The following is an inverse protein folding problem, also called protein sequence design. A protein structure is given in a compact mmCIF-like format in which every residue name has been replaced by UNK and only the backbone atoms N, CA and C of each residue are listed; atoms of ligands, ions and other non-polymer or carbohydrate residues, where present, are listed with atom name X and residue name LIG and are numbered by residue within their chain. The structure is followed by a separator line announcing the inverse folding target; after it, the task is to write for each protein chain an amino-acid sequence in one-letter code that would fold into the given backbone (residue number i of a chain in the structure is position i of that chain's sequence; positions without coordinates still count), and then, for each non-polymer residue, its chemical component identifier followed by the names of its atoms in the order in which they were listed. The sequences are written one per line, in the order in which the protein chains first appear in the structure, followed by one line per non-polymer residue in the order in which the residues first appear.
data_IF_086274695315
#
_entry.id   IF_086274695315
#
_cell.length_a   1.000
_cell.length_b   1.000
_cell.length_c   1.000
_cell.angle_alpha   90.00
_cell.angle_beta   90.00
_cell.angle_gamma   90.00
#
_symmetry.space_group_name_H-M   'P 1'
#
loop_
_entity.id
_entity.type
_entity.pdbx_description
1 polymer ?
#
# COMPACT_ATOMS: atom_id res chain seq x y z
N UNK A 1 -46.02 34.67 -44.26
CA UNK A 1 -44.58 34.53 -44.13
C UNK A 1 -44.29 33.70 -45.41
N UNK A 2 -43.25 34.38 -46.02
CA UNK A 2 -42.29 33.84 -46.87
C UNK A 2 -41.77 32.84 -47.16
N UNK A 3 -41.39 31.76 -48.16
CA UNK A 3 -40.66 30.54 -47.86
C UNK A 3 -39.19 30.67 -47.77
N UNK A 4 -38.79 32.11 -47.41
CA UNK A 4 -37.37 32.03 -46.62
C UNK A 4 -37.68 32.59 -45.49
N UNK A 5 -38.61 32.93 -45.54
CA UNK A 5 -38.51 33.18 -43.24
C UNK A 5 -38.67 31.85 -42.97
N UNK A 6 -39.51 30.83 -43.67
CA UNK A 6 -39.40 29.31 -42.94
C UNK A 6 -38.25 28.86 -43.08
N UNK A 7 -37.40 28.80 -44.25
CA UNK A 7 -35.64 28.49 -44.17
C UNK A 7 -35.21 28.66 -43.23
N UNK A 8 -35.29 30.27 -43.09
CA UNK A 8 -33.72 30.97 -41.91
C UNK A 8 -34.12 30.53 -40.48
N UNK A 9 -35.94 30.57 -40.44
CA UNK A 9 -35.91 30.02 -38.77
C UNK A 9 -36.10 28.71 -38.38
N UNK A 10 -35.76 27.22 -39.92
CA UNK A 10 -35.41 25.55 -39.54
C UNK A 10 -33.81 26.07 -39.60
N UNK A 11 -33.47 26.72 -40.65
CA UNK A 11 -31.68 26.46 -40.23
C UNK A 11 -31.35 27.26 -38.63
N UNK A 12 -32.09 28.08 -37.81
CA UNK A 12 -31.79 28.82 -36.80
C UNK A 12 -32.11 27.96 -35.63
N UNK A 13 -32.69 27.38 -35.90
CA UNK A 13 -33.61 26.26 -35.18
C UNK A 13 -32.63 24.56 -34.88
N UNK A 14 -32.14 24.65 -36.11
CA UNK A 14 -31.17 23.45 -36.35
C UNK A 14 -29.61 23.70 -35.78
N UNK A 15 -29.18 25.20 -35.86
CA UNK A 15 -27.90 25.79 -35.43
C UNK A 15 -27.88 25.67 -34.02
N UNK A 16 -29.13 26.08 -33.58
CA UNK A 16 -29.43 25.66 -31.66
C UNK A 16 -29.44 24.07 -31.35
N UNK A 17 -30.15 23.45 -31.79
CA UNK A 17 -30.02 21.81 -31.60
C UNK A 17 -28.97 21.28 -31.78
N UNK A 18 -27.98 21.38 -32.53
CA UNK A 18 -26.74 20.97 -32.68
C UNK A 18 -25.76 21.59 -31.71
N UNK A 19 -26.16 23.12 -31.30
CA UNK A 19 -25.45 23.60 -30.18
C UNK A 19 -25.35 22.94 -28.93
N UNK A 20 -26.51 22.89 -28.61
CA UNK A 20 -27.53 22.19 -27.59
C UNK A 20 -26.66 20.30 -27.59
N UNK A 21 -26.99 19.64 -28.44
CA UNK A 21 -25.77 18.55 -28.73
C UNK A 21 -24.76 18.57 -28.25
N UNK A 22 -23.62 18.83 -29.01
CA UNK A 22 -21.90 19.46 -28.77
C UNK A 22 -22.14 19.64 -26.87
N UNK A 23 -22.46 20.67 -26.52
CA UNK A 23 -22.78 21.31 -25.68
C UNK A 23 -23.04 20.55 -24.62
N UNK A 24 -23.96 19.76 -24.82
CA UNK A 24 -24.40 18.27 -23.64
C UNK A 24 -23.80 17.02 -23.95
N UNK A 25 -22.71 17.03 -25.17
CA UNK A 25 -21.74 15.85 -24.95
C UNK A 25 -19.96 16.72 -24.57
N UNK A 26 -20.30 17.95 -24.57
CA UNK A 26 -18.98 18.33 -23.82
C UNK A 26 -19.08 18.47 -22.57
N UNK A 27 -20.85 18.54 -21.78
CA UNK A 27 -21.22 18.10 -20.54
C UNK A 27 -20.50 16.81 -19.67
N UNK A 28 -20.90 15.99 -20.60
CA UNK A 28 -20.86 14.02 -20.49
C UNK A 28 -19.18 13.89 -20.06
N UNK A 29 -18.57 14.43 -21.23
CA UNK A 29 -16.99 14.27 -20.77
C UNK A 29 -16.13 15.50 -20.13
N UNK A 30 -17.09 15.88 -19.46
CA UNK A 30 -16.01 16.76 -18.48
C UNK A 30 -16.82 15.77 -17.38
N UNK A 31 -17.90 15.95 -16.72
CA UNK A 31 -18.17 14.99 -15.95
C UNK A 31 -17.22 13.22 -15.94
N UNK A 32 -17.15 12.41 -16.52
CA UNK A 32 -16.22 11.47 -17.46
C UNK A 32 -14.43 11.86 -16.44
N UNK A 33 -14.42 13.06 -17.30
CA UNK A 33 -13.23 13.72 -16.96
C UNK A 33 -12.47 14.23 -15.70
N UNK A 34 -13.53 14.63 -14.56
CA UNK A 34 -13.78 14.87 -13.06
C UNK A 34 -13.65 13.74 -12.71
N UNK A 35 -14.30 12.51 -12.94
CA UNK A 35 -14.31 11.36 -12.18
C UNK A 35 -13.22 10.41 -12.68
N UNK A 36 -12.61 10.26 -13.41
CA UNK A 36 -11.13 9.78 -13.79
C UNK A 36 -10.07 10.58 -12.85
N UNK A 37 -10.54 11.75 -12.77
CA UNK A 37 -9.33 12.31 -11.99
C UNK A 37 -9.56 12.29 -10.38
N UNK A 38 -10.85 12.06 -10.19
CA UNK A 38 -11.28 11.77 -8.48
C UNK A 38 -10.36 10.42 -8.37
N UNK A 39 -11.07 9.21 -9.28
CA UNK A 39 -10.03 8.10 -8.97
C UNK A 39 -8.94 8.18 -9.06
N UNK A 40 -8.01 8.42 -9.94
CA UNK A 40 -6.46 8.75 -9.95
C UNK A 40 -5.93 9.25 -8.66
N UNK A 41 -6.19 10.56 -7.94
CA UNK A 41 -6.08 11.05 -7.02
C UNK A 41 -6.23 10.64 -5.98
N UNK A 42 -7.29 9.44 -5.70
CA UNK A 42 -7.61 9.01 -4.67
C UNK A 42 -6.73 7.65 -4.57
N UNK A 43 -6.63 7.04 -5.85
CA UNK A 43 -6.09 5.67 -6.35
C UNK A 43 -4.42 5.80 -6.11
N UNK A 44 -4.27 6.74 -6.54
CA UNK A 44 -2.53 7.11 -6.52
C UNK A 44 -1.65 6.68 -5.41
N UNK A 45 -2.40 6.60 -4.12
CA UNK A 45 -1.48 6.43 -3.09
C UNK A 45 -1.68 5.04 -2.82
N UNK A 46 -2.29 4.04 -3.35
CA UNK A 46 -1.94 2.95 -3.35
C UNK A 46 -0.79 1.94 -4.40
N UNK A 47 -0.06 2.91 -4.90
CA UNK A 47 1.21 2.77 -5.66
C UNK A 47 2.08 3.27 -5.03
N UNK A 48 1.93 3.46 -3.56
CA UNK A 48 2.81 3.93 -2.56
C UNK A 48 3.15 3.17 -1.51
N UNK A 49 3.86 2.37 -0.94
CA UNK A 49 3.51 1.69 0.60
C UNK A 49 4.55 2.87 1.87
N UNK A 50 4.51 2.91 2.61
CA UNK A 50 5.09 3.37 3.74
C UNK A 50 6.60 2.54 4.19
N UNK A 51 7.68 3.00 4.11
CA UNK A 51 8.34 2.15 5.02
C UNK A 51 9.44 2.72 5.85
N UNK A 52 10.20 2.01 7.46
CA UNK A 52 10.23 2.31 8.65
C UNK A 52 11.87 2.07 8.03
N UNK A 53 12.90 2.94 8.21
CA UNK A 53 14.23 2.83 8.17
C UNK A 53 14.85 2.35 9.56
N UNK A 54 14.72 0.75 9.48
CA UNK A 54 15.07 -0.19 11.26
C UNK A 54 16.98 -0.63 10.80
N UNK A 55 17.17 -0.38 12.02
CA UNK A 55 18.62 -1.22 12.31
C UNK A 55 18.11 -2.14 12.84
N UNK A 56 18.25 -3.64 11.93
CA UNK A 56 18.50 -5.06 12.30
C UNK A 56 19.21 -5.54 12.59
N UNK A 57 19.44 -6.04 13.52
CA UNK A 57 20.99 -6.83 14.29
C UNK A 57 20.48 -8.23 14.33
N UNK A 58 20.89 -9.04 13.60
CA UNK A 58 21.09 -10.72 13.00
C UNK A 58 21.71 -11.46 13.99
N UNK A 59 21.04 -11.44 15.45
CA UNK A 59 21.67 -12.53 16.57
C UNK A 59 22.24 -13.92 16.18
N UNK A 60 22.78 -14.28 16.30
CA UNK A 60 23.13 -15.28 16.24
C UNK A 60 22.93 -16.65 17.20
N UNK A 61 22.68 -15.76 18.63
CA UNK A 61 22.18 -17.09 19.81
C UNK A 61 20.08 -16.96 19.49
N UNK A 62 19.75 -15.75 18.80
CA UNK A 62 18.61 -16.26 18.55
C UNK A 62 18.18 -16.74 17.27
N UNK A 63 18.56 -16.43 16.15
CA UNK A 63 18.75 -17.15 15.10
C UNK A 63 19.62 -18.46 14.88
N UNK A 64 19.87 -19.26 16.22
CA UNK A 64 20.37 -20.44 16.39
C UNK A 64 21.39 -20.61 14.99
N UNK A 65 21.38 -20.51 13.96
CA UNK A 65 22.48 -20.40 12.92
C UNK A 65 23.58 -20.20 12.90
N UNK A 66 24.39 -21.01 12.07
CA UNK A 66 25.77 -21.07 11.85
C UNK A 66 26.17 -20.50 10.58
N UNK A 67 27.23 -20.13 10.46
CA UNK A 67 27.63 -19.23 8.86
C UNK A 67 27.67 -20.45 7.89
N UNK A 68 26.55 -20.60 7.17
CA UNK A 68 26.80 -21.74 5.76
C UNK A 68 25.37 -22.47 6.48
N UNK A 69 24.50 -21.89 7.30
CA UNK A 69 23.48 -22.59 7.62
C UNK A 69 22.55 -23.10 5.84
N UNK A 70 22.03 -24.25 5.84
CA UNK A 70 20.87 -24.30 4.86
C UNK A 70 19.82 -23.42 4.93
N UNK A 71 19.56 -23.40 3.53
CA UNK A 71 17.87 -22.79 3.36
C UNK A 71 16.69 -23.39 4.47
N UNK A 72 16.86 -24.55 4.76
CA UNK A 72 15.83 -25.11 5.65
C UNK A 72 15.81 -24.58 7.30
N UNK A 73 17.21 -24.41 7.30
CA UNK A 73 17.62 -23.80 8.89
C UNK A 73 16.97 -22.69 9.02
N UNK A 74 17.47 -21.70 8.08
CA UNK A 74 17.18 -20.55 7.71
C UNK A 74 15.52 -20.34 7.47
N UNK A 75 14.74 -20.98 7.01
CA UNK A 75 13.44 -21.55 6.56
C UNK A 75 12.69 -21.27 8.41
N UNK A 76 13.20 -22.14 8.80
CA UNK A 76 12.87 -22.65 10.18
C UNK A 76 13.00 -21.10 11.52
N UNK A 77 14.27 -20.54 11.35
CA UNK A 77 15.09 -19.74 12.08
C UNK A 77 13.63 -18.67 12.66
N UNK A 78 14.07 -17.94 13.58
CA UNK A 78 13.35 -17.03 14.82
C UNK A 78 13.18 -15.57 13.93
N UNK A 79 12.90 -15.27 13.24
CA UNK A 79 13.12 -13.99 12.37
C UNK A 79 12.30 -13.23 13.31
N UNK A 80 11.26 -13.31 13.49
CA UNK A 80 10.32 -12.29 14.56
C UNK A 80 10.66 -11.77 15.41
N UNK A 81 11.73 -12.89 16.79
CA UNK A 81 12.27 -12.24 17.84
C UNK A 81 13.40 -11.50 17.40
N UNK A 82 14.59 -11.23 16.10
CA UNK A 82 15.32 -10.30 15.43
C UNK A 82 14.72 -9.52 15.04
N UNK A 83 13.15 -9.46 14.92
CA UNK A 83 12.26 -8.34 14.57
C UNK A 83 12.26 -7.31 15.92
N UNK A 84 12.04 -8.04 16.72
CA UNK A 84 11.42 -7.79 18.38
C UNK A 84 12.69 -7.25 19.00
N UNK A 85 13.73 -7.67 19.23
CA UNK A 85 14.79 -7.20 19.91
C UNK A 85 15.71 -6.10 19.11
N UNK A 86 15.20 -6.05 17.89
CA UNK A 86 16.15 -4.96 17.03
C UNK A 86 15.56 -3.77 17.30
N UNK A 87 13.77 -3.33 17.28
CA UNK A 87 12.38 -2.70 17.80
C UNK A 87 12.94 -2.33 18.80
N UNK A 88 12.68 -2.86 20.51
CA UNK A 88 13.36 -2.84 21.42
C UNK A 88 14.52 -2.05 21.34
N UNK A 89 15.53 -2.73 21.23
CA UNK A 89 16.49 -1.80 21.40
C UNK A 89 16.72 -0.39 20.61
N UNK A 90 15.65 -0.09 19.79
CA UNK A 90 15.61 1.21 19.08
C UNK A 90 15.12 1.96 19.72
N UNK A 91 14.07 1.39 20.21
CA UNK A 91 13.03 2.56 21.33
C UNK A 91 12.76 1.36 22.43
N UNK A 92 13.11 1.90 23.04
CA UNK A 92 12.91 0.96 24.68
C UNK A 92 11.74 1.07 25.10
N UNK A 93 11.15 0.23 25.40
CA UNK A 93 9.50 0.09 25.80
C UNK A 93 9.51 0.01 27.50
N UNK A 94 8.69 -0.19 27.94
CA UNK A 94 8.93 0.05 29.64
C UNK A 94 8.02 -1.23 29.71
N UNK A 95 7.02 -1.66 29.23
CA UNK A 95 6.42 -2.42 29.78
C UNK A 95 6.02 -3.48 28.32
N UNK A 96 5.04 -4.54 28.59
CA UNK A 96 4.80 -5.45 27.65
C UNK A 96 4.05 -4.80 26.61
N UNK A 97 3.06 -3.99 27.23
CA UNK A 97 2.03 -3.51 26.48
C UNK A 97 2.71 -2.08 25.14
N UNK A 98 3.47 -1.69 25.67
CA UNK A 98 4.14 -0.64 24.90
C UNK A 98 5.36 -1.74 23.96
N UNK A 99 5.39 -2.75 24.13
CA UNK A 99 6.19 -3.42 23.04
C UNK A 99 5.00 -4.33 22.21
N UNK A 100 4.08 -4.26 22.51
CA UNK A 100 2.90 -4.65 21.46
C UNK A 100 2.59 -3.16 20.51
N UNK A 101 2.64 -2.13 21.21
CA UNK A 101 2.13 -1.22 20.38
C UNK A 101 3.32 -0.58 19.52
N UNK A 102 4.76 -1.05 20.05
CA UNK A 102 6.13 -0.75 18.86
C UNK A 102 5.67 -1.68 17.92
N UNK A 103 5.78 -2.72 18.17
CA UNK A 103 5.35 -3.99 16.42
C UNK A 103 4.54 -3.82 15.71
N UNK A 104 3.03 -3.00 16.67
CA UNK A 104 2.05 -2.86 15.96
C UNK A 104 2.30 -1.98 14.68
N UNK A 105 3.31 -0.94 14.67
CA UNK A 105 3.92 0.00 13.95
C UNK A 105 4.42 -0.57 12.55
N UNK A 106 4.50 -2.22 12.40
CA UNK A 106 5.45 -2.10 11.27
C UNK A 106 3.98 -3.67 10.70
N UNK A 107 4.19 -3.88 9.89
CA UNK A 107 3.39 -4.68 8.79
C UNK A 107 3.93 -5.90 9.48
N UNK A 108 2.92 -7.13 9.34
CA UNK A 108 2.95 -8.27 9.75
C UNK A 108 4.09 -8.95 8.54
N UNK A 109 4.56 -8.14 7.87
CA UNK A 109 5.21 -8.95 6.48
C UNK A 109 6.73 -8.10 6.89
N UNK A 110 7.06 -7.10 7.84
CA UNK A 110 8.23 -6.94 8.13
C UNK A 110 9.26 -8.31 8.73
N UNK A 111 8.87 -9.42 9.36
CA UNK A 111 9.28 -10.54 9.52
C UNK A 111 9.86 -11.18 8.54
N UNK A 112 9.45 -10.93 7.22
CA UNK A 112 9.54 -11.67 5.92
C UNK A 112 10.43 -10.82 5.35
N UNK A 113 10.65 -9.86 5.58
CA UNK A 113 11.14 -8.74 4.59
C UNK A 113 12.45 -8.90 5.67
N UNK A 114 13.26 -9.23 6.93
CA UNK A 114 14.33 -9.15 7.74
C UNK A 114 14.41 -10.86 6.91
N UNK A 115 13.61 -11.75 6.97
CA UNK A 115 14.43 -13.14 6.68
C UNK A 115 14.24 -12.74 5.42
N UNK A 116 14.18 -12.58 3.85
CA UNK A 116 14.20 -12.07 2.79
C UNK A 116 15.34 -11.37 2.53
N UNK A 117 16.18 -10.61 3.31
CA UNK A 117 17.37 -9.82 3.22
C UNK A 117 18.15 -10.98 3.69
N UNK A 118 18.70 -11.49 4.86
CA UNK A 118 19.04 -12.88 5.33
C UNK A 118 19.45 -13.71 4.30
N UNK A 119 18.40 -13.77 3.42
CA UNK A 119 18.42 -15.47 2.36
C UNK A 119 19.33 -14.31 1.40
N UNK A 120 19.07 -13.23 0.60
CA UNK A 120 20.20 -12.56 -0.28
C UNK A 120 21.41 -12.53 0.27
N UNK A 121 21.71 -12.50 1.77
CA UNK A 121 23.12 -12.25 1.72
C UNK A 121 22.95 -12.83 3.52
N UNK A 122 23.86 -14.30 3.17
CA UNK A 122 24.03 -15.49 4.18
C UNK A 122 25.04 -14.87 5.17
N UNK A 123 25.85 -14.20 4.81
CA UNK A 123 27.01 -13.08 6.01
C UNK A 123 26.22 -12.69 7.20
N UNK A 124 25.12 -12.11 6.98
CA UNK A 124 24.35 -11.07 7.66
C UNK A 124 24.51 -11.31 9.54
N UNK A 125 25.21 -12.78 9.82
CA UNK A 125 24.99 -13.05 10.98
C UNK A 125 26.17 -12.13 11.79
N UNK A 126 25.49 -11.80 12.86
CA UNK A 126 26.02 -10.98 13.97
C UNK A 126 26.67 -9.68 13.36
N UNK A 127 25.65 -9.03 11.94
CA UNK A 127 26.07 -8.26 11.46
C UNK A 127 24.54 -7.37 11.80
N UNK A 128 25.05 -5.77 11.72
CA UNK A 128 24.19 -4.80 12.09
C UNK A 128 23.78 -4.03 10.62
N UNK A 129 21.81 -4.06 10.05
CA UNK A 129 22.44 -3.50 8.85
C UNK A 129 20.62 -2.71 8.64
N UNK A 130 20.66 -1.58 8.24
CA UNK A 130 19.44 -0.98 8.13
C UNK A 130 18.28 -1.26 7.02
N UNK A 131 17.12 -1.72 6.99
CA UNK A 131 16.14 -2.53 6.13
C UNK A 131 15.05 -1.10 6.00
N UNK A 132 14.35 -1.12 4.91
CA UNK A 132 13.30 -0.64 5.14
C UNK A 132 12.16 -1.46 5.31
N UNK A 133 11.33 -1.33 6.17
CA UNK A 133 10.84 -2.40 6.67
C UNK A 133 9.10 -1.51 6.51
N UNK A 134 8.33 -2.99 6.02
CA UNK A 134 6.72 -2.19 5.91
C UNK A 134 6.11 -1.50 6.84
N UNK A 135 5.47 -0.26 7.50
CA UNK A 135 5.01 -0.12 7.99
C UNK A 135 3.52 -0.58 7.67
N UNK A 136 2.57 -0.71 9.33
CA UNK A 136 1.19 -1.21 9.37
C UNK A 136 0.39 -0.35 8.40
N UNK A 137 -1.27 -0.78 8.52
CA UNK A 137 -1.78 0.20 7.48
C UNK A 137 -2.00 1.22 8.28
N UNK A 138 -2.29 1.31 9.41
CA UNK A 138 -2.42 2.69 10.41
C UNK A 138 -1.46 3.31 10.32
N UNK A 139 -0.17 3.01 10.18
CA UNK A 139 0.97 4.17 10.21
C UNK A 139 1.08 4.79 8.56
N UNK A 140 0.83 3.65 7.66
CA UNK A 140 0.44 4.03 6.37
C UNK A 140 -0.23 5.12 5.82
N UNK A 141 -1.81 5.17 6.36
CA UNK A 141 -2.69 5.64 6.56
C UNK A 141 -2.20 7.50 7.13
N UNK A 142 -1.71 7.07 8.40
CA UNK A 142 -1.13 8.57 9.19
C UNK A 142 -0.06 9.06 8.36
N UNK A 143 0.58 8.30 7.51
CA UNK A 143 1.74 8.81 6.71
C UNK A 143 1.10 9.68 5.36
N UNK A 144 0.24 9.39 4.58
CA UNK A 144 -0.37 9.57 3.58
C UNK A 144 -1.40 10.80 4.12
N UNK A 145 -1.74 11.06 5.42
CA UNK A 145 -2.44 12.46 5.81
C UNK A 145 -4.23 11.63 5.13
N UNK A 146 -4.52 10.36 5.95
CA UNK A 146 -5.85 10.32 5.38
C UNK A 146 -6.12 9.81 7.05
N UNK A 147 -5.53 9.94 7.69
CA UNK A 147 -6.01 9.96 9.68
C UNK A 147 -6.03 11.17 10.23
N UNK A 148 -6.57 11.70 10.65
CA UNK A 148 -6.69 13.14 11.64
C UNK A 148 -5.96 13.03 12.84
N UNK A 149 -5.50 13.93 12.87
CA UNK A 149 -3.96 13.33 14.28
C UNK A 149 -4.76 14.23 15.42
N UNK A 150 -5.65 14.96 14.95
CA UNK A 150 -6.16 16.28 16.30
C UNK A 150 -7.29 15.47 17.22
N UNK A 151 -7.37 13.65 16.90
CA UNK A 151 -8.82 13.55 17.56
C UNK A 151 -8.63 13.19 18.94
N UNK A 152 -9.14 13.07 19.89
CA UNK A 152 -9.11 12.58 21.31
C UNK A 152 -8.22 11.02 20.68
N UNK A 153 -7.34 9.90 21.86
CA UNK A 153 -6.90 8.67 21.43
C UNK A 153 -8.05 7.95 21.91
N UNK A 154 -9.05 7.86 22.48
CA UNK A 154 -10.25 7.12 22.41
C UNK A 154 -11.21 7.00 20.90
N UNK A 155 -10.76 8.03 20.37
CA UNK A 155 -11.34 8.01 18.52
C UNK A 155 -10.06 7.94 17.53
N UNK A 156 -9.19 7.33 17.60
CA UNK A 156 -8.14 6.89 17.15
C UNK A 156 -7.34 6.07 16.89
N UNK A 157 -6.99 5.37 15.58
CA UNK A 157 -6.83 4.26 15.63
C UNK A 157 -5.07 4.04 16.07
N UNK A 158 -4.45 4.57 16.30
CA UNK A 158 -2.98 4.71 17.12
C UNK A 158 -3.00 5.63 18.26
N UNK A 159 -2.32 4.88 19.24
CA UNK A 159 -2.12 5.39 20.74
C UNK A 159 -1.23 6.55 20.94
N UNK A 160 -1.33 7.59 21.86
CA UNK A 160 -0.54 8.39 21.43
C UNK A 160 1.00 8.36 21.97
N UNK A 161 1.05 6.82 22.25
CA UNK A 161 2.82 6.29 22.17
C UNK A 161 3.61 6.05 21.33
N UNK A 162 2.55 5.26 20.34
CA UNK A 162 3.04 5.08 19.08
C UNK A 162 2.63 6.06 17.89
N UNK A 163 2.28 7.47 18.13
CA UNK A 163 1.87 8.94 17.59
C UNK A 163 3.84 9.14 18.07
N UNK A 164 3.81 9.44 18.93
CA UNK A 164 5.26 9.97 19.57
C UNK A 164 6.07 9.22 18.41
N UNK A 165 6.46 8.10 18.33
CA UNK A 165 7.44 7.04 18.11
C UNK A 165 7.04 7.48 17.06
N UNK A 166 5.91 7.79 15.81
CA UNK A 166 5.86 7.85 14.50
C UNK A 166 6.56 9.35 14.10
N UNK A 167 6.27 10.42 15.31
CA UNK A 167 6.93 11.82 15.27
C UNK A 167 8.59 11.65 15.04
N UNK A 168 9.20 11.02 16.15
CA UNK A 168 10.44 10.56 16.04
C UNK A 168 10.93 9.89 14.91
N UNK A 169 10.44 8.99 14.26
CA UNK A 169 10.61 8.39 13.06
C UNK A 169 10.41 9.76 11.65
N UNK A 170 9.94 10.50 11.71
CA UNK A 170 9.67 11.65 10.91
C UNK A 170 10.59 12.66 10.95
N UNK A 171 11.16 12.68 12.36
CA UNK A 171 12.26 14.03 12.31
C UNK A 171 13.55 13.89 12.16
N UNK A 172 13.78 12.01 12.49
CA UNK A 172 15.08 11.74 12.21
C UNK A 172 15.17 11.05 10.75
N UNK A 173 14.01 11.26 10.03
CA UNK A 173 14.10 10.92 8.57
C UNK A 173 14.30 9.30 8.21
N UNK A 174 13.57 9.27 8.94
CA UNK A 174 13.67 7.46 9.22
C UNK A 174 12.25 6.78 8.06
N UNK A 175 11.26 7.54 8.36
CA UNK A 175 10.28 7.21 7.16
C UNK A 175 9.89 7.79 6.26
N UNK A 176 9.38 6.94 5.12
CA UNK A 176 9.25 7.42 3.34
C UNK A 176 8.63 6.46 2.77
N UNK A 177 8.86 6.86 1.72
CA UNK A 177 7.11 5.93 0.55
C UNK A 177 8.17 5.33 -0.46
N UNK A 178 8.20 4.69 0.08
CA UNK A 178 8.60 3.05 -1.80
C UNK A 178 7.40 2.76 -2.37
N UNK A 179 7.86 2.59 -3.92
CA UNK A 179 6.65 2.22 -4.71
C UNK A 179 6.44 0.72 -3.85
N UNK A 180 4.78 0.27 -4.40
CA UNK A 180 4.20 -0.68 -4.19
C UNK A 180 4.27 -1.47 -5.11
N UNK A 181 5.03 -2.49 -4.89
CA UNK A 181 5.35 -3.84 -6.07
C UNK A 181 3.84 -4.99 -5.58
N UNK A 182 3.65 -5.43 -3.93
CA UNK A 182 2.92 -6.00 -3.79
C UNK A 182 1.43 -5.79 -4.63
N UNK A 183 1.12 -4.25 -4.65
CA UNK A 183 -0.42 -3.82 -5.33
C UNK A 183 0.14 -4.77 -6.48
N UNK A 184 0.70 -4.69 -7.43
CA UNK A 184 0.93 -6.16 -8.78
C UNK A 184 0.91 -7.05 -8.57
N UNK A 185 1.09 -8.12 -7.43
CA UNK A 185 2.14 -9.11 -7.46
C UNK A 185 1.55 -10.16 -6.42
N UNK A 186 1.07 -9.87 -5.49
CA UNK A 186 0.18 -10.19 -4.44
C UNK A 186 -1.23 -10.37 -4.90
N UNK A 187 -1.96 -11.16 -3.97
CA UNK A 187 -3.19 -11.66 -3.92
C UNK A 187 -3.93 -10.55 -2.98
N UNK A 188 -5.85 -10.78 -2.57
CA UNK A 188 -5.90 -10.60 -1.70
C UNK A 188 -5.35 -11.19 -0.28
N UNK A 189 -5.41 -9.49 0.56
CA UNK A 189 -5.14 -10.21 1.93
C UNK A 189 -5.89 -9.20 3.04
N UNK A 190 -5.84 -9.81 4.24
CA UNK A 190 -6.76 -9.44 5.04
C UNK A 190 -5.69 -7.79 5.74
N UNK A 191 -4.18 -7.96 5.46
CA UNK A 191 -3.77 -6.46 5.61
C UNK A 191 -3.78 -5.75 4.32
N UNK A 192 -4.17 -4.80 4.61
CA UNK A 192 -4.31 -4.02 3.46
C UNK A 192 -3.03 -3.47 2.74
N UNK A 193 -2.12 -2.89 3.78
CA UNK A 193 -0.44 -3.31 3.14
C UNK A 193 -0.22 -4.07 2.09
N UNK A 194 -0.24 -5.32 2.55
CA UNK A 194 -0.10 -6.24 1.56
C UNK A 194 -1.11 -7.05 0.93
N UNK A 195 -2.28 -6.18 0.16
CA UNK A 195 -3.25 -6.68 -0.45
C UNK A 195 -2.75 -6.11 -2.07
N UNK A 196 -3.17 -7.22 -2.70
CA UNK A 196 -2.79 -6.79 -4.00
C UNK A 196 -4.42 -7.47 -5.13
N UNK A 197 -3.34 -6.66 -6.72
CA UNK A 197 -4.61 -6.97 -7.72
C UNK A 197 -4.63 -7.98 -8.09
N UNK A 198 -2.87 -8.49 -8.34
CA UNK A 198 -2.20 -9.72 -9.03
C UNK A 198 -3.41 -11.14 -9.20
N UNK A 199 -3.93 -11.48 -8.23
CA UNK A 199 -4.71 -12.43 -8.11
C UNK A 199 -6.10 -12.65 -8.58
N UNK A 200 -6.25 -11.63 -8.12
CA UNK A 200 -7.28 -10.90 -9.36
C UNK A 200 -7.76 -10.60 -11.15
N UNK A 201 -6.83 -10.12 -10.74
CA UNK A 201 -6.32 -10.11 -12.74
C UNK A 201 -5.94 -11.33 -13.40
N UNK A 202 -5.25 -12.18 -12.78
CA UNK A 202 -5.08 -13.40 -13.07
C UNK A 202 -6.46 -14.42 -13.49
N UNK A 203 -6.97 -14.15 -12.25
CA UNK A 203 -8.22 -15.31 -12.22
C UNK A 203 -9.54 -14.47 -13.09
N UNK A 204 -9.64 -13.06 -13.12
CA UNK A 204 -10.46 -13.04 -14.42
C UNK A 204 -10.37 -13.12 -15.72
N UNK A 205 -8.35 -13.09 -16.00
CA UNK A 205 -8.12 -13.79 -17.39
C UNK A 205 -8.42 -14.94 -17.74
N UNK A 206 -8.37 -15.71 -16.65
CA UNK A 206 -8.48 -17.31 -16.82
C UNK A 206 -10.32 -17.46 -17.08
N UNK A 207 -10.41 -16.89 -16.30
CA UNK A 207 -12.58 -16.78 -16.26
C UNK A 207 -12.88 -16.32 -17.79
N UNK A 208 -11.88 -15.11 -18.15
CA UNK A 208 -12.35 -15.05 -19.47
C UNK A 208 -12.48 -15.94 -20.60
N UNK A 209 -11.05 -16.52 -20.34
CA UNK A 209 -10.63 -17.51 -21.36
C UNK A 209 -11.25 -19.11 -21.35
N UNK A 210 -11.78 -19.41 -20.53
CA UNK A 210 -12.68 -20.94 -20.08
C UNK A 210 -14.13 -20.68 -20.63
N UNK A 211 -14.49 -19.43 -20.07
CA UNK A 211 -15.89 -19.05 -20.76
C UNK A 211 -16.40 -18.52 -21.66
N UNK A 212 -15.10 -18.06 -22.83
CA UNK A 212 -14.77 -17.94 -24.27
C UNK A 212 -14.95 -19.44 -24.85
N UNK A 213 -14.23 -20.49 -24.13
CA UNK A 213 -13.76 -21.69 -24.71
C UNK A 213 -15.25 -22.05 -24.71
N UNK A 214 -15.85 -22.69 -23.91
CA UNK A 214 -16.86 -22.82 -23.60
C UNK A 214 -18.25 -22.59 -24.44
N UNK A 215 -18.30 -21.63 -24.56
CA UNK A 215 -19.43 -20.94 -25.21
C UNK A 215 -19.29 -21.26 -27.29
N UNK A 216 -17.55 -21.75 -27.17
CA UNK A 216 -17.08 -22.05 -29.06
C UNK A 216 -17.45 -23.66 -29.37
N UNK A 217 -17.87 -23.95 -27.95
CA UNK A 217 -17.90 -25.51 -28.12
C UNK A 217 -19.29 -26.27 -28.06
N UNK A 218 -20.10 -25.04 -28.04
CA UNK A 218 -21.62 -25.48 -28.34
C UNK A 218 -22.09 -24.45 -29.57
#
# INVERSE_FOLDING_TARGET
MTKEERLKKRHSAEKRFRFYGLASIFVALLFVLILVQNIFSKGSSAFKKTVIKTEVFYNQELLELKNGASEKDIINADFYEVMIESLIKSFPAKNIDEENELIRLFSADAEYEIKKAFLNNNNLIGEKIILDLTASDDIDQLHKGNYPRDLPEDRRRISNFQLAIYDNFVENGKIGKNFNNYYFTKGDSRDPELAGIGGAIVGSIYSCLLYTSDAADE
#
